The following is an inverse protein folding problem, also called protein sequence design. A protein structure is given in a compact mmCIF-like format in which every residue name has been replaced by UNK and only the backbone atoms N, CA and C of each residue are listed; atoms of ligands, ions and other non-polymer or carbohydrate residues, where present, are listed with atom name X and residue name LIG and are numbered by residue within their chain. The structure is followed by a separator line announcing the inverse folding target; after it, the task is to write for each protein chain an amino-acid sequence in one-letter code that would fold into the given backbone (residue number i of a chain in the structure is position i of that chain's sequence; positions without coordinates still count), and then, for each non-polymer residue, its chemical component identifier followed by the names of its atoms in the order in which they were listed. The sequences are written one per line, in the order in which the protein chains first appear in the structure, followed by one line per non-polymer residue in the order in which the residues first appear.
data_IF_002259483346
#
_entry.id   IF_002259483346
#
_cell.length_a   1.000
_cell.length_b   1.000
_cell.length_c   1.000
_cell.angle_alpha   90.00
_cell.angle_beta   90.00
_cell.angle_gamma   90.00
#
_symmetry.space_group_name_H-M   'P 1'
#
loop_
_entity.id
_entity.type
_entity.pdbx_description
1 polymer ?
#
# COMPACT_ATOMS: atom_id res chain seq x y z
N UNK A 1 -8.37 -23.52 16.77
CA UNK A 1 -7.51 -22.45 16.54
C UNK A 1 -6.20 -22.52 17.45
N UNK A 2 -6.03 -21.60 18.57
CA UNK A 2 -4.50 -21.79 19.03
C UNK A 2 -3.52 -22.83 19.44
N UNK A 3 -3.94 -24.35 18.98
CA UNK A 3 -3.21 -24.87 19.27
C UNK A 3 -2.39 -25.36 17.39
N UNK A 4 -3.63 -25.23 16.66
CA UNK A 4 -3.40 -25.47 15.63
C UNK A 4 -2.10 -24.45 14.71
N UNK A 5 -2.34 -23.11 15.20
CA UNK A 5 -1.11 -22.47 15.50
C UNK A 5 -0.23 -22.24 15.94
N UNK A 6 0.13 -23.07 17.08
CA UNK A 6 1.25 -23.17 17.42
C UNK A 6 1.81 -24.42 16.98
N UNK A 7 1.48 -25.44 16.34
CA UNK A 7 1.35 -26.52 15.45
C UNK A 7 2.13 -25.87 14.08
N UNK A 8 1.51 -24.93 13.45
CA UNK A 8 1.76 -24.60 12.67
C UNK A 8 3.55 -23.33 12.71
N UNK A 9 3.45 -22.80 13.46
CA UNK A 9 4.20 -22.10 13.77
C UNK A 9 6.00 -22.88 14.37
N UNK A 10 5.63 -23.77 15.16
CA UNK A 10 6.56 -24.86 15.00
C UNK A 10 7.27 -25.47 13.27
N UNK A 11 5.56 -25.56 12.58
CA UNK A 11 6.31 -26.25 11.08
C UNK A 11 6.76 -24.99 10.52
N UNK A 12 6.82 -23.77 10.89
CA UNK A 12 7.54 -22.82 9.99
C UNK A 12 8.73 -22.65 10.15
N UNK A 13 8.77 -22.69 12.11
CA UNK A 13 10.55 -22.64 12.42
C UNK A 13 11.01 -24.06 11.92
N UNK A 14 10.44 -25.26 11.81
CA UNK A 14 11.60 -26.04 11.55
C UNK A 14 12.01 -25.79 10.08
N UNK A 15 11.16 -25.00 8.88
CA UNK A 15 11.49 -24.97 7.48
C UNK A 15 12.79 -23.89 7.76
N UNK A 16 12.40 -22.87 8.54
CA UNK A 16 13.34 -21.50 8.92
C UNK A 16 14.89 -22.15 9.48
N UNK A 17 14.59 -23.12 10.48
CA UNK A 17 16.19 -23.88 11.26
C UNK A 17 17.07 -24.40 9.89
N UNK A 18 16.05 -25.47 8.57
CA UNK A 18 16.50 -26.24 7.69
C UNK A 18 16.86 -25.04 6.88
N UNK A 19 16.53 -23.99 6.52
CA UNK A 19 17.16 -23.17 5.40
C UNK A 19 17.82 -22.46 6.01
N UNK A 20 18.73 -22.31 6.97
CA UNK A 20 20.05 -21.77 8.01
C UNK A 20 21.42 -22.65 6.76
N UNK A 21 21.43 -23.68 6.19
CA UNK A 21 21.87 -25.24 5.75
C UNK A 21 21.79 -25.07 4.36
N UNK A 22 22.47 -24.01 3.95
CA UNK A 22 22.24 -24.44 2.40
C UNK A 22 22.91 -25.68 1.93
N UNK A 23 22.26 -26.67 1.34
CA UNK A 23 23.35 -28.05 0.39
C UNK A 23 23.99 -27.44 -0.92
N UNK A 24 25.25 -27.89 -1.14
CA UNK A 24 25.84 -27.83 -2.01
C UNK A 24 25.77 -27.83 -3.38
N UNK A 25 24.87 -28.81 -3.09
CA UNK A 25 24.25 -28.75 -4.91
C UNK A 25 23.18 -28.01 -4.99
N UNK A 26 22.93 -26.84 -4.11
CA UNK A 26 21.34 -25.87 -4.21
C UNK A 26 19.98 -26.36 -3.60
N UNK A 27 19.36 -25.69 -3.70
CA UNK A 27 18.04 -26.32 -3.13
C UNK A 27 17.28 -26.78 -4.45
N UNK A 28 16.29 -27.95 -3.82
CA UNK A 28 15.79 -29.16 -4.55
C UNK A 28 14.10 -28.66 -3.97
N UNK A 29 12.85 -29.15 -4.60
CA UNK A 29 11.94 -28.56 -4.48
C UNK A 29 11.58 -30.30 -3.72
N UNK A 30 9.91 -30.52 -4.20
CA UNK A 30 9.44 -31.50 -3.16
C UNK A 30 9.25 -32.64 -4.62
N UNK A 31 9.26 -32.33 -5.59
CA UNK A 31 9.07 -33.11 -6.53
C UNK A 31 10.57 -33.43 -7.41
N UNK A 32 11.36 -33.22 -6.72
CA UNK A 32 13.02 -33.62 -7.18
C UNK A 32 13.62 -32.76 -8.07
N UNK A 33 12.90 -31.17 -8.28
CA UNK A 33 13.40 -30.69 -9.73
C UNK A 33 14.11 -29.36 -8.78
N UNK A 34 15.08 -28.96 -9.33
CA UNK A 34 16.60 -28.32 -9.03
C UNK A 34 15.59 -26.62 -8.87
N UNK A 35 15.72 -25.84 -7.51
CA UNK A 35 15.17 -24.69 -7.71
C UNK A 35 15.60 -23.33 -8.55
N UNK A 36 14.82 -22.98 -9.14
CA UNK A 36 14.97 -21.95 -10.69
C UNK A 36 15.75 -20.79 -9.86
N UNK A 37 15.59 -20.58 -8.85
CA UNK A 37 16.01 -19.49 -7.81
C UNK A 37 17.59 -19.39 -7.27
N UNK A 38 18.47 -20.85 -7.30
CA UNK A 38 19.51 -21.25 -6.91
C UNK A 38 20.51 -19.94 -6.42
N UNK A 39 20.86 -19.04 -7.96
CA UNK A 39 21.56 -18.53 -8.17
C UNK A 39 20.67 -16.94 -7.89
N UNK A 40 20.94 -16.17 -7.18
CA UNK A 40 20.32 -15.07 -6.51
C UNK A 40 20.90 -13.69 -7.81
N UNK A 41 21.39 -14.11 -8.49
CA UNK A 41 21.98 -12.63 -9.81
C UNK A 41 21.67 -13.16 -11.24
N UNK A 42 21.58 -14.57 -11.38
CA UNK A 42 21.17 -14.79 -12.69
C UNK A 42 19.94 -16.15 -12.32
N UNK A 43 18.68 -15.81 -12.56
CA UNK A 43 17.65 -16.46 -12.11
C UNK A 43 16.65 -15.95 -13.04
N UNK A 44 15.07 -17.04 -13.90
CA UNK A 44 14.73 -17.16 -14.06
C UNK A 44 13.23 -16.28 -13.38
N UNK A 45 12.32 -15.88 -13.99
CA UNK A 45 11.53 -15.61 -13.50
C UNK A 45 9.98 -16.55 -13.29
N UNK A 46 9.41 -16.27 -11.88
CA UNK A 46 8.77 -17.35 -11.44
C UNK A 46 6.95 -16.84 -11.13
N UNK A 47 6.28 -17.32 -11.36
CA UNK A 47 4.68 -16.77 -10.66
C UNK A 47 4.20 -18.20 -10.38
N UNK A 48 3.66 -18.63 -9.09
CA UNK A 48 3.14 -19.25 -8.34
C UNK A 48 1.34 -18.56 -7.93
N UNK A 49 0.42 -20.05 -8.30
CA UNK A 49 -0.80 -19.37 -7.83
C UNK A 49 -1.00 -20.25 -6.39
N UNK A 50 -1.08 -20.05 -5.56
CA UNK A 50 -1.70 -20.94 -4.16
C UNK A 50 -3.25 -20.79 -3.49
N UNK A 51 -3.75 -19.58 -3.71
CA UNK A 51 -5.32 -19.97 -3.30
C UNK A 51 -6.14 -19.17 -4.40
N UNK A 52 -7.66 -19.13 -4.12
CA UNK A 52 -8.55 -18.82 -4.91
C UNK A 52 -9.31 -19.60 -5.74
N UNK A 53 -9.88 -19.40 -7.00
CA UNK A 53 -10.59 -20.97 -7.39
C UNK A 53 -9.79 -22.25 -7.77
N UNK A 54 -8.77 -22.28 -8.21
CA UNK A 54 -8.33 -23.18 -8.31
C UNK A 54 -6.55 -23.52 -7.25
N UNK A 55 -7.34 -23.32 -6.12
CA UNK A 55 -6.38 -23.42 -4.81
C UNK A 55 -7.23 -24.41 -3.70
N UNK A 56 -8.75 -24.46 -4.41
CA UNK A 56 -9.55 -24.76 -2.70
C UNK A 56 -10.31 -24.19 -1.99
N UNK A 57 -11.03 -24.93 -1.18
CA UNK A 57 -12.31 -23.96 -0.48
C UNK A 57 -11.70 -24.05 0.93
N UNK A 58 -12.30 -22.90 1.41
CA UNK A 58 -12.53 -23.23 3.22
C UNK A 58 -12.99 -24.05 3.59
N UNK A 59 -13.64 -24.47 4.91
CA UNK A 59 -13.74 -25.22 5.77
C UNK A 59 -15.22 -25.27 5.48
N UNK A 60 -15.64 -24.77 5.17
CA UNK A 60 -17.34 -24.09 5.01
C UNK A 60 -17.87 -24.33 3.99
N UNK A 61 -16.74 -24.22 2.93
CA UNK A 61 -17.17 -24.81 1.50
C UNK A 61 -17.32 -23.46 0.28
N UNK A 62 -16.51 -21.81 1.20
CA UNK A 62 -16.30 -20.86 0.04
C UNK A 62 -14.83 -20.48 -0.37
N UNK A 63 -14.53 -19.61 -1.40
CA UNK A 63 -13.32 -19.51 -2.21
C UNK A 63 -12.72 -18.64 -1.41
N UNK A 64 -11.28 -18.99 -1.05
CA UNK A 64 -10.85 -18.37 -0.80
C UNK A 64 -10.00 -17.02 -1.25
N UNK A 65 -10.01 -15.80 -1.10
CA UNK A 65 -8.75 -14.90 -2.31
C UNK A 65 -7.63 -15.42 -2.58
N UNK A 66 -7.17 -15.07 -4.18
CA UNK A 66 -5.85 -15.82 -4.85
C UNK A 66 -5.32 -15.13 -4.58
N UNK A 67 -4.03 -15.61 -4.01
CA UNK A 67 -2.76 -15.94 -3.81
C UNK A 67 -1.56 -15.95 -4.77
N UNK A 68 -1.31 -14.66 -5.06
CA UNK A 68 -0.38 -15.45 -5.81
C UNK A 68 1.59 -14.57 -5.86
N UNK A 69 2.30 -15.94 -5.55
CA UNK A 69 3.83 -15.41 -5.88
C UNK A 69 4.32 -15.20 -6.89
N UNK A 70 5.50 -14.29 -7.04
CA UNK A 70 5.65 -13.28 -7.95
C UNK A 70 7.54 -13.32 -7.41
N UNK A 71 8.51 -13.65 -8.12
CA UNK A 71 9.99 -13.34 -8.76
C UNK A 71 10.10 -12.92 -9.68
N UNK A 72 10.68 -11.77 -9.65
CA UNK A 72 10.97 -11.58 -11.32
C UNK A 72 12.47 -12.33 -11.74
N UNK A 73 12.69 -12.16 -13.16
CA UNK A 73 13.92 -12.53 -13.66
C UNK A 73 15.09 -11.76 -12.91
N UNK A 74 16.15 -12.44 -13.00
CA UNK A 74 17.53 -10.92 -12.46
C UNK A 74 18.38 -11.93 -13.56
N UNK A 75 18.97 -11.11 -14.02
CA UNK A 75 20.55 -11.29 -15.20
C UNK A 75 21.63 -10.54 -14.61
N UNK A 76 22.60 -11.28 -14.84
CA UNK A 76 24.08 -10.10 -14.18
C UNK A 76 24.26 -8.93 -15.72
N UNK A 77 24.65 -8.06 -14.86
CA UNK A 77 24.59 -6.66 -15.91
C UNK A 77 23.49 -5.91 -15.76
N UNK A 78 22.19 -6.51 -15.48
CA UNK A 78 20.94 -5.56 -15.36
C UNK A 78 20.77 -5.17 -13.79
N UNK A 79 20.57 -3.44 -13.65
CA UNK A 79 19.96 -2.56 -12.55
C UNK A 79 18.72 -2.97 -12.41
N UNK A 80 18.24 -3.62 -11.18
CA UNK A 80 17.03 -3.71 -10.77
C UNK A 80 16.01 -3.68 -9.74
N UNK A 81 17.23 -1.94 -9.03
CA UNK A 81 15.97 -0.80 -9.18
C UNK A 81 14.84 -1.55 -7.69
N UNK A 82 15.74 -2.56 -6.50
CA UNK A 82 15.10 -3.03 -5.41
C UNK A 82 13.78 -2.79 -4.99
N UNK A 83 13.37 -2.23 -4.37
CA UNK A 83 11.97 -2.10 -3.77
C UNK A 83 10.94 -1.48 -5.07
N UNK A 84 11.03 -0.56 -5.70
CA UNK A 84 10.59 0.37 -6.95
C UNK A 84 10.71 -0.86 -8.02
N UNK A 85 11.59 -1.60 -8.14
CA UNK A 85 11.71 -2.23 -9.56
C UNK A 85 10.57 -3.81 -8.93
N UNK A 86 10.28 -3.80 -7.89
CA UNK A 86 9.63 -5.22 -7.55
C UNK A 86 7.95 -4.75 -7.62
N UNK A 87 7.87 -3.87 -7.01
CA UNK A 87 6.55 -3.25 -7.05
C UNK A 87 6.47 -2.72 -8.38
N UNK A 88 6.38 -1.88 -9.43
CA UNK A 88 7.05 -1.77 -10.59
C UNK A 88 6.46 -3.09 -11.57
N UNK A 89 6.98 -4.06 -11.22
CA UNK A 89 6.76 -5.77 -11.58
C UNK A 89 5.26 -5.95 -11.55
N UNK A 90 5.13 -6.03 -10.08
CA UNK A 90 3.67 -6.35 -9.57
C UNK A 90 2.31 -6.06 -10.37
N UNK A 91 2.64 -4.66 -10.15
CA UNK A 91 1.35 -3.78 -10.56
C UNK A 91 1.62 -4.36 -12.64
N UNK A 92 2.50 -4.78 -13.12
CA UNK A 92 2.13 -5.38 -14.47
C UNK A 92 1.83 -6.94 -14.60
N UNK A 93 2.00 -7.62 -13.36
CA UNK A 93 2.36 -9.00 -13.36
C UNK A 93 0.27 -9.02 -13.12
N UNK A 94 -0.16 -7.99 -11.99
CA UNK A 94 -1.12 -7.72 -11.78
C UNK A 94 -2.53 -7.27 -12.57
N UNK A 95 -2.08 -6.46 -13.57
CA UNK A 95 -3.03 -5.82 -15.04
C UNK A 95 -2.93 -7.19 -15.88
N UNK A 96 -2.43 -7.95 -16.17
CA UNK A 96 -2.19 -9.36 -16.89
C UNK A 96 -3.51 -10.33 -15.77
N UNK A 97 -3.40 -10.62 -14.46
CA UNK A 97 -3.72 -11.79 -13.77
C UNK A 97 -5.40 -11.27 -13.19
N UNK A 98 -5.64 -10.71 -13.02
CA UNK A 98 -6.74 -10.17 -12.61
C UNK A 98 -7.20 -8.44 -12.81
N UNK A 99 -6.47 -7.52 -13.38
CA UNK A 99 -6.67 -6.24 -13.73
C UNK A 99 -7.45 -5.32 -12.79
N UNK A 100 -7.49 -5.78 -11.36
CA UNK A 100 -7.78 -4.68 -10.30
C UNK A 100 -7.99 -3.29 -10.12
N UNK A 101 -8.56 -2.57 -10.11
CA UNK A 101 -8.80 -0.86 -10.12
C UNK A 101 -7.79 0.06 -9.62
N UNK A 102 -8.00 -1.01 -8.12
CA UNK A 102 -6.77 -0.29 -6.95
C UNK A 102 -5.98 -1.30 -6.92
N UNK A 103 -5.04 -0.81 -6.12
CA UNK A 103 -3.52 -1.16 -5.84
C UNK A 103 -3.26 -1.16 -4.27
N UNK A 104 -3.38 -2.17 -3.28
CA UNK A 104 -2.82 -1.30 -2.33
C UNK A 104 -1.41 -2.33 -1.73
N UNK A 105 -0.70 -1.49 -1.14
CA UNK A 105 1.47 -1.69 -0.88
C UNK A 105 1.01 -1.88 0.64
N UNK A 106 1.80 -2.82 0.91
CA UNK A 106 2.05 -3.03 2.75
C UNK A 106 3.62 -3.54 2.95
N UNK A 107 4.26 -3.13 3.54
CA UNK A 107 5.40 -3.91 3.71
C UNK A 107 5.30 -5.00 4.77
N UNK A 108 6.46 -5.62 4.61
CA UNK A 108 6.30 -6.81 5.53
C UNK A 108 6.53 -7.26 6.81
N UNK A 109 6.91 -5.78 7.98
CA UNK A 109 6.49 -5.54 9.14
C UNK A 109 5.63 -4.85 9.45
N UNK A 110 4.74 -4.69 8.22
CA UNK A 110 3.06 -4.39 8.24
C UNK A 110 1.93 -5.10 8.45
N UNK A 111 1.09 -4.85 9.46
CA UNK A 111 -0.49 -5.85 8.77
C UNK A 111 -1.61 -4.92 9.19
N UNK A 112 -2.72 -5.63 8.69
CA UNK A 112 -3.94 -4.99 8.89
C UNK A 112 -4.23 -5.36 10.49
N UNK A 113 -4.73 -4.14 11.38
CA UNK A 113 -5.01 -4.09 12.76
C UNK A 113 -6.49 -4.26 12.43
N UNK A 114 -7.52 -3.40 11.36
CA UNK A 114 -8.71 -3.68 11.06
C UNK A 114 -8.81 -4.12 9.61
N UNK A 115 -9.77 -5.15 9.71
CA UNK A 115 -10.82 -5.49 8.51
C UNK A 115 -11.55 -4.58 7.61
N UNK A 116 -11.97 -3.21 8.14
CA UNK A 116 -12.56 -2.61 7.50
C UNK A 116 -11.94 -1.20 6.69
N UNK A 117 -10.63 -1.46 7.32
CA UNK A 117 -9.68 -0.50 6.25
C UNK A 117 -9.60 -0.28 4.90
N UNK A 118 -10.20 -1.56 3.73
CA UNK A 118 -10.27 -1.96 2.69
C UNK A 118 -11.94 -0.58 2.18
N UNK A 119 -12.55 -1.20 3.05
CA UNK A 119 -14.19 -0.34 2.95
C UNK A 119 -13.71 1.44 3.33
N UNK A 120 -12.52 1.26 3.92
CA UNK A 120 -12.78 2.95 4.36
C UNK A 120 -11.69 3.71 2.82
N UNK A 121 -10.77 3.15 2.41
CA UNK A 121 -10.65 2.95 1.48
C UNK A 121 -11.41 3.38 0.29
N UNK A 122 -12.30 2.44 0.01
CA UNK A 122 -13.36 2.57 -1.18
C UNK A 122 -14.20 3.52 -1.03
N UNK A 123 -14.75 4.32 0.48
CA UNK A 123 -15.44 5.38 0.38
C UNK A 123 -14.84 6.71 0.15
N UNK A 124 -13.70 6.68 -0.32
CA UNK A 124 -13.19 8.02 -0.58
C UNK A 124 -12.77 7.66 -2.11
N UNK A 125 -12.26 6.63 -2.92
CA UNK A 125 -11.84 6.52 -3.96
C UNK A 125 -13.09 5.82 -5.25
N UNK A 126 -14.58 5.67 -4.24
CA UNK A 126 -15.56 5.29 -5.06
C UNK A 126 -16.80 6.53 -4.60
N UNK A 127 -15.76 7.68 -3.97
CA UNK A 127 -16.88 9.08 -3.86
C UNK A 127 -17.44 9.33 -5.46
N UNK A 128 -18.33 9.83 -5.65
CA UNK A 128 -18.93 10.37 -6.90
C UNK A 128 -18.68 12.43 -7.49
N UNK A 129 -18.02 12.23 -6.16
CA UNK A 129 -17.66 13.62 -6.27
C UNK A 129 -15.70 13.61 -6.42
N UNK A 130 -15.32 13.18 -5.21
CA UNK A 130 -13.97 13.14 -5.31
C UNK A 130 -13.22 11.38 -5.95
N UNK A 131 -13.60 10.65 -6.06
CA UNK A 131 -13.43 9.57 -6.58
C UNK A 131 -12.06 9.39 -7.67
N UNK A 132 -12.50 10.19 -8.41
CA UNK A 132 -12.54 10.34 -10.20
C UNK A 132 -11.16 11.19 -9.90
N UNK A 133 -10.93 11.95 -9.03
CA UNK A 133 -9.56 13.07 -8.56
C UNK A 133 -8.74 12.55 -7.49
N UNK A 134 -8.89 11.46 -6.55
CA UNK A 134 -8.08 10.63 -6.12
C UNK A 134 -7.21 10.01 -6.79
N UNK A 135 -5.90 10.51 -6.41
CA UNK A 135 -4.83 9.43 -6.63
C UNK A 135 -4.71 8.06 -6.16
N UNK A 136 -4.39 8.55 -4.27
CA UNK A 136 -4.67 7.62 -3.47
C UNK A 136 -5.06 7.91 -2.34
N UNK A 137 -5.34 6.64 -1.65
CA UNK A 137 -5.66 7.07 0.33
C UNK A 137 -4.37 6.70 0.66
N UNK A 138 -3.73 7.50 1.72
CA UNK A 138 -2.47 7.07 2.49
C UNK A 138 -3.18 6.63 3.96
N UNK A 139 -2.94 5.74 4.37
CA UNK A 139 -3.27 5.13 5.83
C UNK A 139 -2.00 5.91 6.95
N UNK A 140 -2.36 6.39 8.28
CA UNK A 140 -1.22 6.29 9.04
C UNK A 140 -0.69 5.46 9.54
N UNK A 141 0.82 5.07 9.49
CA UNK A 141 1.46 4.14 10.33
C UNK A 141 1.05 3.84 11.58
N UNK A 142 1.30 2.98 12.31
CA UNK A 142 1.21 2.61 13.56
C UNK A 142 2.35 2.06 14.17
N UNK A 143 3.13 1.74 15.24
CA UNK A 143 4.05 0.99 15.59
C UNK A 143 3.75 0.44 16.90
N UNK A 144 3.68 -0.96 17.35
CA UNK A 144 3.69 -1.63 18.36
C UNK A 144 5.16 -1.86 19.06
N UNK A 145 4.84 -2.32 20.62
CA UNK A 145 5.96 -2.42 20.94
C UNK A 145 6.70 -1.18 21.85
N UNK A 146 6.39 -0.25 21.45
CA UNK A 146 6.81 1.29 22.16
C UNK A 146 6.50 1.29 23.74
N UNK A 147 8.37 1.74 23.82
CA UNK A 147 8.42 1.70 25.73
C UNK A 147 7.25 3.13 26.38
N UNK A 148 6.59 2.97 27.17
CA UNK A 148 5.74 4.00 28.06
C UNK A 148 6.24 5.98 27.80
N UNK A 149 7.28 5.63 27.67
CA UNK A 149 7.84 7.33 27.68
C UNK A 149 9.05 7.77 26.45
N UNK A 150 8.40 6.77 25.43
CA UNK A 150 9.06 6.79 24.07
C UNK A 150 9.62 8.10 23.85
N UNK A 151 10.79 7.75 24.30
CA UNK A 151 12.47 8.61 24.15
C UNK A 151 13.47 8.57 22.91
N UNK A 152 12.75 7.61 22.19
CA UNK A 152 12.67 8.01 20.86
C UNK A 152 12.12 8.63 19.81
N UNK A 153 10.97 8.56 20.47
CA UNK A 153 9.71 9.56 19.89
C UNK A 153 9.22 8.21 18.30
N UNK A 154 9.80 7.38 18.64
CA UNK A 154 8.81 6.22 17.40
C UNK A 154 7.80 5.92 17.20
N UNK A 155 6.99 6.68 17.73
CA UNK A 155 5.37 6.63 17.48
C UNK A 155 5.24 7.31 16.41
N UNK A 156 6.06 8.44 16.36
CA UNK A 156 6.03 9.52 15.19
C UNK A 156 4.74 10.43 14.97
N UNK A 157 3.98 10.34 15.96
CA UNK A 157 2.90 11.07 16.31
C UNK A 157 3.02 12.89 15.56
N UNK A 158 3.65 13.63 15.63
CA UNK A 158 3.89 15.07 15.05
C UNK A 158 3.94 14.86 13.12
N UNK A 159 4.18 13.56 12.53
CA UNK A 159 4.00 13.67 11.11
C UNK A 159 2.72 13.18 10.60
N UNK A 160 2.67 11.94 11.56
CA UNK A 160 1.28 11.08 11.09
C UNK A 160 0.15 12.15 11.89
N UNK A 161 -0.05 12.86 13.08
CA UNK A 161 -1.36 13.43 12.66
C UNK A 161 -1.64 14.72 13.40
N UNK A 162 0.02 15.44 13.05
CA UNK A 162 -0.41 16.70 12.34
C UNK A 162 0.07 17.37 11.07
N UNK A 163 1.30 16.80 10.87
CA UNK A 163 1.75 17.39 9.37
C UNK A 163 1.13 16.47 8.48
N UNK A 164 0.96 15.56 8.23
CA UNK A 164 0.24 15.15 6.87
C UNK A 164 -1.31 15.48 7.16
N UNK A 165 -1.99 15.73 8.41
CA UNK A 165 -3.39 15.97 8.73
C UNK A 165 -3.39 17.74 8.09
N UNK A 166 -2.10 18.59 8.49
CA UNK A 166 -2.37 19.62 7.69
C UNK A 166 -2.07 19.54 6.28
N UNK A 167 -1.66 18.58 5.30
CA UNK A 167 -1.60 18.92 4.29
C UNK A 167 -2.54 18.45 3.61
N UNK A 168 -3.49 17.06 4.16
CA UNK A 168 -4.94 17.18 3.86
C UNK A 168 -5.90 18.46 3.19
N UNK A 169 -5.10 19.56 4.39
CA UNK A 169 -6.31 20.50 4.00
C UNK A 169 -6.13 21.29 3.06
N UNK A 170 -5.04 21.14 2.05
CA UNK A 170 -4.37 21.46 0.85
C UNK A 170 -4.46 20.72 -0.67
N UNK A 171 -3.86 19.71 -0.07
CA UNK A 171 -3.59 18.58 -1.52
C UNK A 171 -3.69 17.41 -1.00
N UNK A 172 -3.63 16.86 0.41
CA UNK A 172 -3.38 15.59 1.12
C UNK A 172 -1.89 15.45 1.27
N UNK A 173 -1.70 13.72 1.86
CA UNK A 173 -0.23 13.57 2.68
C UNK A 173 0.38 13.14 1.59
N UNK A 174 1.31 12.84 1.87
CA UNK A 174 2.68 12.47 0.72
C UNK A 174 2.52 11.24 1.21
N UNK A 175 2.55 9.89 -0.07
CA UNK A 175 3.53 8.88 0.01
C UNK A 175 4.30 8.54 1.08
N UNK A 176 3.86 7.60 1.88
CA UNK A 176 5.48 7.20 2.73
C UNK A 176 5.71 5.96 2.97
N UNK A 177 5.92 5.04 1.57
CA UNK A 177 6.24 3.96 1.51
C UNK A 177 4.86 2.38 1.54
N UNK A 178 4.41 2.51 2.71
CA UNK A 178 3.32 1.47 2.91
C UNK A 178 2.62 1.92 3.67
N UNK A 179 1.25 1.21 3.64
CA UNK A 179 -0.21 1.56 4.00
C UNK A 179 -0.92 2.07 2.53
N UNK A 180 -0.60 2.56 1.15
CA UNK A 180 -1.04 3.06 0.58
C UNK A 180 -2.28 2.25 -0.46
N UNK A 181 -3.08 3.02 -1.15
CA UNK A 181 -4.48 2.02 -1.73
C UNK A 181 -4.62 3.51 -2.90
N UNK A 182 -3.59 2.95 -4.16
CA UNK A 182 -3.47 3.23 -5.46
C UNK A 182 -4.53 3.46 -6.00
N UNK A 183 -4.81 4.33 -7.33
CA UNK A 183 -5.50 4.18 -8.16
C UNK A 183 -4.47 3.80 -9.56
N UNK A 184 -4.87 2.73 -10.29
CA UNK A 184 -4.04 2.26 -11.18
C UNK A 184 -4.08 2.60 -12.47
N UNK A 185 -4.61 3.89 -12.53
CA UNK A 185 -4.51 4.75 -13.69
C UNK A 185 -3.57 5.99 -13.78
N UNK A 186 -3.67 6.39 -12.58
CA UNK A 186 -2.78 7.35 -11.78
C UNK A 186 -1.16 7.01 -11.27
N UNK A 187 -1.51 4.85 -11.05
CA UNK A 187 0.17 5.33 -11.23
C UNK A 187 0.61 4.44 -12.71
N UNK A 188 -0.01 4.85 -13.59
CA UNK A 188 0.29 4.56 -15.27
C UNK A 188 0.40 6.54 -15.78
N UNK A 189 -0.14 7.16 -14.90
CA UNK A 189 0.32 8.59 -15.04
C UNK A 189 -0.99 9.20 -16.35
N UNK A 190 -2.05 8.57 -16.39
CA UNK A 190 -3.11 9.12 -16.88
C UNK A 190 -4.12 10.20 -15.84
N UNK A 191 -4.12 11.24 -16.43
CA UNK A 191 -4.32 12.59 -15.60
C UNK A 191 -5.89 12.20 -14.76
N UNK A 192 -6.32 13.08 -14.32
CA UNK A 192 -7.71 13.17 -13.48
C UNK A 192 -8.64 13.60 -14.08
N UNK A 193 -9.86 13.05 -14.10
CA UNK A 193 -10.46 13.38 -14.80
C UNK A 193 -11.04 15.23 -13.90
N UNK A 194 -11.04 15.92 -15.00
CA UNK A 194 -11.72 17.38 -14.14
C UNK A 194 -12.88 17.84 -14.35
N UNK A 195 -13.74 18.13 -13.70
CA UNK A 195 -14.58 19.30 -14.68
C UNK A 195 -14.03 20.78 -14.82
N UNK A 196 -14.70 21.73 -15.69
CA UNK A 196 -14.36 23.08 -15.71
C UNK A 196 -14.62 24.26 -14.14
N UNK A 197 -15.13 23.66 -13.04
CA UNK A 197 -15.35 23.58 -11.69
C UNK A 197 -13.94 23.24 -10.85
N UNK A 198 -13.01 22.52 -11.74
CA UNK A 198 -11.51 21.90 -10.90
C UNK A 198 -10.84 22.70 -11.65
N UNK A 199 -10.88 23.40 -12.61
CA UNK A 199 -9.72 24.09 -13.23
C UNK A 199 -10.15 25.71 -13.13
N UNK A 200 -11.45 26.09 -12.30
CA UNK A 200 -11.29 27.27 -12.10
C UNK A 200 -10.37 27.15 -10.42
N UNK A 201 -9.46 28.34 -11.05
CA UNK A 201 -8.55 28.69 -9.87
C UNK A 201 -9.14 29.18 -8.28
N UNK A 202 -8.76 28.33 -7.23
CA UNK A 202 -9.54 28.96 -5.94
C UNK A 202 -8.94 30.51 -5.57
N UNK A 203 -8.93 31.59 -6.11
CA UNK A 203 -8.59 32.70 -5.58
C UNK A 203 -9.36 32.96 -4.84
N UNK A 204 -9.08 32.82 -3.42
CA UNK A 204 -10.26 34.02 -2.57
C UNK A 204 -9.41 35.21 -2.21
N UNK A 205 -9.26 35.96 -3.17
CA UNK A 205 -9.16 36.80 -3.44
C UNK A 205 -10.38 38.38 -3.58
N UNK A 206 -11.40 37.88 -2.08
CA UNK A 206 -12.80 38.84 -2.91
C UNK A 206 -12.17 40.03 -2.86
N UNK A 207 -12.53 40.67 -4.03
CA UNK A 207 -12.28 42.30 -4.04
C UNK A 207 -12.53 43.39 -3.00
N UNK A 208 -11.36 43.25 -1.97
CA UNK A 208 -11.01 44.58 -0.57
C UNK A 208 -9.78 45.34 -1.77
N UNK A 209 -10.54 45.75 -3.07
CA UNK A 209 -9.92 47.26 -3.72
C UNK A 209 -10.15 46.69 -5.14
N UNK A 210 -10.73 47.95 -5.69
CA UNK A 210 -9.80 48.90 -6.78
C UNK A 210 -9.52 48.19 -8.34
N UNK A 211 -10.34 48.53 -9.32
CA UNK A 211 -10.59 47.97 -10.85
C UNK A 211 -9.09 48.48 -11.28
N UNK A 212 -7.95 47.91 -11.77
CA UNK A 212 -7.24 48.26 -12.84
C UNK A 212 -7.65 47.26 -14.27
N UNK A 213 -6.74 47.79 -15.41
CA UNK A 213 -7.47 47.44 -16.70
C UNK A 213 -6.49 45.77 -17.38
N UNK A 214 -6.66 45.37 -18.07
CA UNK A 214 -5.93 44.32 -18.75
C UNK A 214 -4.65 44.65 -19.41
N UNK A 215 -3.92 43.86 -18.97
CA UNK A 215 -3.12 43.68 -20.09
C UNK A 215 -2.67 42.45 -20.83
N UNK A 216 -3.05 42.04 -21.76
CA UNK A 216 -2.39 41.07 -22.75
C UNK A 216 -0.78 40.64 -23.03
N UNK A 217 -0.96 38.90 -22.38
CA UNK A 217 0.33 38.62 -22.64
C UNK A 217 -0.08 36.90 -21.89
N UNK A 218 0.40 35.94 -23.29
CA UNK A 218 0.20 34.94 -23.50
C UNK A 218 1.19 34.06 -22.96
N UNK A 219 1.29 34.05 -21.36
CA UNK A 219 2.62 33.26 -20.90
C UNK A 219 1.05 31.44 -20.05
N UNK A 220 2.48 30.56 -21.32
CA UNK A 220 1.33 29.28 -20.61
C UNK A 220 1.53 29.07 -19.51
N UNK A 221 0.41 29.43 -18.53
CA UNK A 221 0.69 29.26 -16.88
C UNK A 221 0.56 27.70 -16.62
N UNK A 222 1.81 26.88 -16.40
CA UNK A 222 1.72 25.65 -15.81
C UNK A 222 0.54 25.69 -14.54
N UNK A 223 -0.76 25.06 -14.71
CA UNK A 223 -1.49 25.25 -13.51
C UNK A 223 -0.46 23.42 -12.70
N UNK A 224 -0.50 24.07 -11.20
CA UNK A 224 -0.34 22.91 -10.54
C UNK A 224 -1.35 22.09 -10.12
N UNK A 225 -1.58 21.20 -11.03
CA UNK A 225 -2.84 20.66 -10.91
C UNK A 225 -3.11 19.71 -9.45
N UNK A 226 -3.67 20.09 -8.90
CA UNK A 226 -4.30 19.84 -7.39
C UNK A 226 -5.02 18.18 -7.12
N UNK A 227 -4.03 17.48 -7.45
CA UNK A 227 -4.24 16.24 -7.09
C UNK A 227 -4.86 16.23 -5.49
N UNK A 228 -6.19 15.97 -5.36
CA UNK A 228 -6.82 15.21 -4.03
C UNK A 228 -6.02 14.22 -3.88
N UNK A 229 -5.05 14.03 -2.74
CA UNK A 229 -4.86 13.04 -1.82
C UNK A 229 -5.73 13.13 -0.27
N UNK A 230 -6.69 12.01 -0.15
CA UNK A 230 -7.05 11.62 1.26
C UNK A 230 -6.08 10.82 2.16
N UNK A 231 -5.91 11.50 3.46
CA UNK A 231 -5.74 10.34 4.71
C UNK A 231 -7.18 9.82 5.63
N UNK A 232 -6.95 8.54 5.39
CA UNK A 232 -8.23 7.82 6.23
C UNK A 232 -8.32 8.42 8.12
N UNK A 233 -9.49 9.16 8.09
CA UNK A 233 -9.41 9.61 9.77
C UNK A 233 -9.45 8.73 10.75
N UNK A 234 -9.48 7.53 10.73
CA UNK A 234 -10.08 6.56 12.16
C UNK A 234 -8.38 5.81 12.40
N UNK A 235 -7.73 6.70 13.05
CA UNK A 235 -6.76 5.50 14.07
C UNK A 235 -6.68 6.62 15.67
N UNK A 236 -8.23 6.67 16.22
CA UNK A 236 -7.98 7.03 17.45
C UNK A 236 -8.07 5.39 18.38
N UNK A 237 -6.91 6.34 19.14
CA UNK A 237 -6.33 5.34 20.42
C UNK A 237 -7.61 4.99 21.47
N UNK A 238 -7.95 3.96 22.17
CA UNK A 238 -8.68 3.87 23.53
C UNK A 238 -8.23 3.11 24.82
N UNK A 239 -7.17 4.09 25.22
CA UNK A 239 -7.58 3.99 26.88
C UNK A 239 -7.82 5.08 26.99
N UNK A 240 -8.09 5.18 28.05
CA UNK A 240 -8.95 4.04 29.08
C UNK A 240 -9.90 4.43 29.85
N UNK A 241 -10.93 3.66 30.64
CA UNK A 241 -10.15 2.29 31.52
C UNK A 241 -11.76 1.64 31.54
N UNK A 242 -11.92 0.67 32.36
CA UNK A 242 -11.27 -0.31 34.00
C UNK A 242 -12.03 -1.59 33.83
N UNK A 243 -11.39 -2.18 34.89
CA UNK A 243 -11.99 -3.61 35.24
C UNK A 243 -11.93 -3.27 37.18
N UNK A 244 -12.98 -3.40 37.22
CA UNK A 244 -13.58 -3.56 39.27
C UNK A 244 -14.09 -4.85 38.90
N UNK A 245 -13.99 -5.98 40.28
CA UNK A 245 -14.56 -6.71 40.38
C UNK A 245 -15.88 -8.02 40.05
N UNK A 246 -15.52 -9.16 39.90
CA UNK A 246 -16.37 -10.34 40.48
C UNK A 246 -16.75 -10.28 41.40
N UNK A 247 -18.19 -10.96 41.86
CA UNK A 247 -18.29 -12.28 41.77
C UNK A 247 -19.13 -12.44 40.06
#
# INVERSE_FOLDING_TARGET
MKREYEEFKVRINALVAKAQKTPEEGWTMQDGTPWPGNNTRDHLGMIQVFLGHSGGLDTDGNELPRLVYVSREKRPGFQHHKKAGAMNALIRVSAVLTNGAYLLNVDCDHYFNNSQALKEAMCFMMDPAFGKKTCYVQFPQRFDGIDLHDRYANRNIVFFDINLKGLDGIQGPVYVGTGCCFNRQALYGYDPVLTEEDLEPNIIVKSCCGSRKKGKGSSVFVSTMRFFVRLSPWSRPKLERSWTSLP
#
